data_IF_845207255419
#
_entry.id   IF_845207255419
#
_cell.length_a   1.000
_cell.length_b   1.000
_cell.length_c   1.000
_cell.angle_alpha   90.00
_cell.angle_beta   90.00
_cell.angle_gamma   90.00
#
_symmetry.space_group_name_H-M   'P 1'
#
loop_
_entity.id
_entity.type
_entity.pdbx_description
1 polymer ?
#
# COMPACT_ATOMS: atom_id res chain seq x y z
N UNK A 1 77.24 -16.44 -34.33
CA UNK A 1 78.39 -15.18 -34.57
C UNK A 1 78.57 -14.78 -36.18
N UNK A 2 77.86 -14.74 -36.68
CA UNK A 2 78.05 -13.80 -38.37
C UNK A 2 77.24 -12.79 -38.10
N UNK A 3 75.90 -12.62 -37.61
CA UNK A 3 75.08 -11.38 -37.92
C UNK A 3 76.14 -10.14 -37.17
N UNK A 4 76.56 -10.19 -36.25
CA UNK A 4 77.39 -9.18 -35.77
C UNK A 4 78.42 -8.71 -36.79
N UNK A 5 78.64 -9.43 -37.40
CA UNK A 5 80.42 -9.04 -38.36
C UNK A 5 79.27 -8.60 -39.82
N UNK A 6 78.33 -8.51 -40.24
CA UNK A 6 78.27 -8.62 -41.00
C UNK A 6 77.12 -6.69 -40.86
N UNK A 7 76.66 -6.10 -39.56
CA UNK A 7 76.39 -5.27 -38.96
C UNK A 7 77.66 -4.12 -38.90
N UNK A 8 78.65 -4.65 -38.68
CA UNK A 8 79.99 -3.91 -38.60
C UNK A 8 80.74 -3.38 -39.80
N UNK A 9 80.35 -4.06 -40.87
CA UNK A 9 80.66 -3.43 -42.40
C UNK A 9 79.79 -2.66 -42.95
N UNK A 10 78.56 -2.47 -42.79
CA UNK A 10 77.80 -1.63 -43.62
C UNK A 10 77.96 0.01 -42.99
N UNK A 11 78.98 0.28 -42.00
CA UNK A 11 79.44 1.84 -41.41
C UNK A 11 79.80 2.70 -42.53
N UNK A 12 80.17 2.01 -43.75
CA UNK A 12 81.51 3.53 -44.40
C UNK A 12 80.52 3.81 -45.69
N UNK A 13 79.12 3.51 -45.83
CA UNK A 13 78.77 4.98 -46.45
C UNK A 13 77.46 5.43 -46.58
N UNK A 14 76.49 6.55 -46.75
CA UNK A 14 75.95 7.58 -46.48
C UNK A 14 74.59 6.77 -46.69
N UNK A 15 74.70 5.45 -47.11
CA UNK A 15 73.36 4.40 -47.47
C UNK A 15 72.75 3.67 -46.27
N UNK A 16 74.14 3.12 -45.80
CA UNK A 16 73.87 2.55 -44.54
C UNK A 16 73.28 2.69 -43.44
N UNK A 17 73.38 4.45 -43.22
CA UNK A 17 73.01 5.01 -42.17
C UNK A 17 71.10 5.05 -42.31
N UNK A 18 71.18 5.44 -43.74
CA UNK A 18 69.67 5.62 -44.14
C UNK A 18 68.97 4.21 -43.92
N UNK A 19 69.69 2.97 -44.15
CA UNK A 19 68.73 1.83 -44.47
C UNK A 19 68.74 1.32 -42.36
N UNK A 20 69.45 1.70 -42.05
CA UNK A 20 69.71 1.57 -40.43
C UNK A 20 68.43 2.37 -39.98
N UNK A 21 68.07 4.01 -39.93
CA UNK A 21 67.20 4.67 -39.85
C UNK A 21 65.72 4.27 -40.03
N UNK A 22 65.52 3.91 -41.26
CA UNK A 22 64.44 3.01 -41.76
C UNK A 22 63.83 2.18 -40.90
N UNK A 23 65.26 0.92 -40.98
CA UNK A 23 64.55 -0.34 -39.86
C UNK A 23 64.28 -0.18 -38.22
N UNK A 24 64.97 0.92 -38.00
CA UNK A 24 64.60 1.29 -36.75
C UNK A 24 63.27 2.25 -36.85
N UNK A 25 62.81 3.37 -37.84
CA UNK A 25 61.56 3.79 -37.50
C UNK A 25 60.47 2.85 -38.01
N UNK A 26 60.30 1.63 -38.34
CA UNK A 26 59.40 0.70 -39.07
C UNK A 26 59.31 -0.23 -37.34
N UNK A 27 60.09 -0.96 -37.35
CA UNK A 27 60.53 -1.13 -35.87
C UNK A 27 60.13 -0.74 -34.75
N UNK A 28 60.34 0.65 -34.57
CA UNK A 28 59.47 1.44 -33.26
C UNK A 28 58.43 1.39 -34.05
N UNK A 29 58.05 2.31 -35.05
CA UNK A 29 56.51 1.76 -35.54
C UNK A 29 55.80 0.84 -34.87
N UNK A 30 56.13 -0.12 -34.97
CA UNK A 30 55.84 -1.57 -35.29
C UNK A 30 55.33 -1.79 -34.24
N UNK A 31 56.40 -1.45 -33.28
CA UNK A 31 56.13 -2.08 -31.71
C UNK A 31 55.02 -0.91 -30.94
N UNK A 32 55.32 0.50 -31.32
CA UNK A 32 54.01 1.36 -30.62
C UNK A 32 52.86 0.99 -30.97
N UNK A 33 52.57 0.84 -32.04
CA UNK A 33 51.38 0.13 -32.73
C UNK A 33 51.02 -0.99 -32.50
N UNK A 34 51.57 -2.19 -31.61
CA UNK A 34 51.28 -3.28 -30.99
C UNK A 34 51.14 -2.77 -29.53
N UNK A 35 51.84 -1.58 -29.20
CA UNK A 35 51.40 -1.71 -27.72
C UNK A 35 50.42 -0.66 -27.52
N UNK A 36 50.16 -0.12 -28.28
CA UNK A 36 48.61 0.65 -28.56
C UNK A 36 47.32 0.19 -29.15
N UNK A 37 47.45 -1.16 -29.72
CA UNK A 37 46.32 -2.11 -29.85
C UNK A 37 46.54 -2.74 -28.95
N UNK A 38 47.21 -3.63 -28.54
CA UNK A 38 47.04 -4.22 -26.77
C UNK A 38 46.41 -3.62 -25.69
N UNK A 39 46.87 -2.07 -25.61
CA UNK A 39 46.33 -1.73 -24.29
C UNK A 39 44.59 -1.08 -24.71
N UNK A 40 44.33 -1.21 -26.28
CA UNK A 40 43.13 -0.72 -26.77
C UNK A 40 42.00 -2.13 -26.31
N UNK A 41 42.60 -3.31 -26.96
CA UNK A 41 42.53 -4.39 -27.07
C UNK A 41 42.09 -4.99 -25.31
N UNK A 42 43.27 -4.71 -24.73
CA UNK A 42 42.60 -4.75 -22.95
C UNK A 42 41.52 -3.97 -22.61
N UNK A 43 41.69 -2.53 -22.56
CA UNK A 43 40.29 -1.84 -22.49
C UNK A 43 39.25 -2.04 -23.10
N UNK A 44 38.83 -2.80 -24.33
CA UNK A 44 37.40 -3.15 -24.63
C UNK A 44 37.22 -4.14 -23.99
N UNK A 45 37.78 -5.42 -23.55
CA UNK A 45 38.15 -6.44 -22.77
C UNK A 45 37.50 -5.77 -21.38
N UNK A 46 38.56 -4.98 -20.73
CA UNK A 46 37.71 -4.91 -19.37
C UNK A 46 36.27 -3.81 -19.38
N UNK A 47 36.08 -2.99 -20.89
CA UNK A 47 35.04 -2.61 -20.59
C UNK A 47 33.77 -3.28 -21.05
N UNK A 48 34.29 -4.28 -21.92
CA UNK A 48 32.66 -5.88 -21.88
C UNK A 48 32.63 -6.32 -20.70
N UNK A 49 33.83 -6.69 -19.98
CA UNK A 49 33.75 -7.53 -18.52
C UNK A 49 32.58 -6.71 -17.45
N UNK A 50 33.56 -5.54 -17.35
CA UNK A 50 32.66 -4.38 -16.68
C UNK A 50 30.87 -4.46 -17.01
N UNK A 51 30.74 -3.96 -18.47
CA UNK A 51 29.15 -3.81 -18.54
C UNK A 51 29.13 -5.58 -18.69
N UNK A 52 29.10 -6.59 -19.41
CA UNK A 52 28.50 -7.47 -18.66
C UNK A 52 28.02 -8.13 -17.10
N UNK A 53 28.87 -7.54 -16.01
CA UNK A 53 28.85 -7.53 -14.35
C UNK A 53 27.63 -6.47 -14.02
N UNK A 54 27.46 -5.87 -14.76
CA UNK A 54 26.39 -4.42 -14.63
C UNK A 54 25.53 -5.05 -14.97
N UNK A 55 25.00 -5.53 -16.42
CA UNK A 55 23.75 -5.85 -17.04
C UNK A 55 23.03 -7.57 -16.16
N UNK A 56 24.34 -8.37 -15.59
CA UNK A 56 23.61 -9.34 -15.47
C UNK A 56 23.32 -8.68 -13.25
N UNK A 57 23.71 -7.51 -13.02
CA UNK A 57 23.74 -7.49 -11.59
C UNK A 57 22.21 -6.46 -11.77
N UNK A 58 21.82 -5.74 -12.69
CA UNK A 58 20.10 -5.38 -13.09
C UNK A 58 19.50 -6.52 -13.10
N UNK A 59 19.86 -7.35 -14.20
CA UNK A 59 19.03 -8.28 -14.70
C UNK A 59 18.60 -9.13 -13.26
N UNK A 60 19.64 -9.45 -12.60
CA UNK A 60 19.37 -10.58 -10.92
C UNK A 60 18.21 -9.23 -9.86
N UNK A 61 19.00 -8.04 -10.20
CA UNK A 61 17.61 -7.07 -9.36
C UNK A 61 16.79 -6.86 -9.98
N UNK A 62 16.19 -6.86 -11.06
CA UNK A 62 14.86 -6.76 -11.53
C UNK A 62 13.94 -8.12 -11.23
N UNK A 63 14.53 -9.52 -11.49
CA UNK A 63 13.99 -10.64 -11.04
C UNK A 63 13.65 -10.49 -9.59
N UNK A 64 14.91 -9.88 -8.72
CA UNK A 64 14.16 -10.27 -7.07
C UNK A 64 13.53 -9.50 -7.06
N UNK A 65 13.38 -7.54 -7.35
CA UNK A 65 12.03 -7.01 -7.35
C UNK A 65 10.72 -7.77 -7.74
N UNK A 66 10.71 -8.54 -8.87
CA UNK A 66 9.57 -9.13 -9.68
C UNK A 66 9.00 -9.84 -8.74
N UNK A 67 10.18 -10.98 -8.05
CA UNK A 67 9.58 -12.31 -7.40
C UNK A 67 9.02 -11.35 -5.92
N UNK A 68 9.84 -10.31 -5.22
CA UNK A 68 9.55 -9.58 -4.43
C UNK A 68 8.05 -9.34 -4.49
N UNK A 69 7.65 -8.58 -5.53
CA UNK A 69 5.94 -7.64 -5.79
C UNK A 69 5.68 -9.11 -6.14
N UNK A 70 5.28 -10.13 -6.88
CA UNK A 70 4.59 -11.17 -6.26
C UNK A 70 4.25 -11.96 -5.20
N UNK A 71 5.16 -12.17 -4.94
CA UNK A 71 5.05 -12.42 -3.36
C UNK A 71 3.94 -11.36 -2.47
N UNK A 72 4.38 -10.43 -2.54
CA UNK A 72 3.88 -9.38 -1.59
C UNK A 72 2.36 -9.18 -2.21
N UNK A 73 1.94 -9.24 -3.67
CA UNK A 73 0.34 -9.35 -4.23
C UNK A 73 -0.30 -10.69 -3.88
N UNK A 74 1.06 -12.18 -3.60
CA UNK A 74 -0.22 -13.18 -3.08
C UNK A 74 -0.60 -12.91 -1.61
N UNK A 75 0.35 -12.52 -0.65
CA UNK A 75 -0.29 -12.18 0.47
C UNK A 75 -1.22 -11.27 0.72
N UNK A 76 -1.03 -10.44 -0.28
CA UNK A 76 -2.35 -9.53 0.31
C UNK A 76 -3.42 -10.06 -0.62
N UNK A 77 -3.32 -10.57 -1.44
CA UNK A 77 -4.95 -11.75 -1.90
C UNK A 77 -5.02 -12.71 -0.91
N UNK A 78 -4.44 -13.30 -0.12
CA UNK A 78 -4.65 -14.13 0.96
C UNK A 78 -5.15 -13.51 2.20
N UNK A 79 -4.31 -12.59 2.99
CA UNK A 79 -4.62 -11.64 3.16
C UNK A 79 -6.47 -11.02 3.15
N UNK A 80 -6.85 -10.87 1.73
CA UNK A 80 -8.42 -10.17 1.65
C UNK A 80 -9.19 -11.40 1.68
N UNK A 81 -8.60 -12.14 1.06
CA UNK A 81 -9.65 -13.66 1.06
C UNK A 81 -10.26 -14.09 2.68
N UNK A 82 -9.09 -13.61 3.79
CA UNK A 82 -8.95 -14.75 4.74
C UNK A 82 -9.68 -13.74 5.68
N UNK A 83 -9.51 -11.84 5.61
CA UNK A 83 -10.56 -11.16 6.12
C UNK A 83 -12.55 -11.67 5.35
N UNK A 84 -12.43 -11.69 4.07
CA UNK A 84 -13.66 -11.92 3.93
C UNK A 84 -14.44 -13.14 4.17
N UNK A 85 -13.76 -14.18 4.16
CA UNK A 85 -14.07 -15.76 5.10
C UNK A 85 -14.00 -15.15 6.45
N UNK A 86 -13.67 -14.84 7.37
CA UNK A 86 -13.65 -14.58 8.28
C UNK A 86 -14.50 -13.51 9.06
N UNK A 87 -14.98 -12.71 8.25
CA UNK A 87 -16.55 -11.59 8.17
C UNK A 87 -17.57 -12.69 7.97
N UNK A 88 -17.81 -13.31 6.70
CA UNK A 88 -18.68 -14.39 7.03
C UNK A 88 -18.76 -15.16 7.80
N UNK A 89 -17.49 -16.06 8.09
CA UNK A 89 -17.75 -16.93 9.45
C UNK A 89 -18.35 -16.22 11.17
N UNK A 90 -18.01 -14.69 11.16
CA UNK A 90 -18.26 -14.20 11.79
C UNK A 90 -20.09 -14.34 11.88
N UNK A 91 -20.30 -13.70 11.13
CA UNK A 91 -21.93 -13.41 10.69
C UNK A 91 -22.61 -14.85 10.61
N UNK A 92 -22.04 -15.43 9.95
CA UNK A 92 -22.85 -17.05 10.29
C UNK A 92 -22.66 -17.66 12.18
N UNK A 93 -21.79 -17.27 12.71
CA UNK A 93 -21.83 -17.51 13.91
C UNK A 93 -22.82 -16.91 14.89
N UNK A 94 -23.05 -15.56 14.09
CA UNK A 94 -24.08 -14.21 15.07
C UNK A 94 -25.39 -14.98 15.02
N UNK A 95 -25.69 -15.22 13.48
CA UNK A 95 -27.10 -15.61 13.04
C UNK A 95 -27.16 -17.45 13.78
N UNK A 96 -25.96 -18.03 14.27
CA UNK A 96 -26.40 -19.70 14.75
C UNK A 96 -26.83 -19.20 16.36
N UNK A 97 -26.31 -18.47 16.88
CA UNK A 97 -25.92 -18.00 18.15
C UNK A 97 -27.35 -17.59 18.69
N UNK A 98 -27.95 -16.50 17.93
CA UNK A 98 -28.68 -15.59 18.46
C UNK A 98 -30.02 -14.79 17.54
N UNK A 99 -30.46 -15.39 16.25
CA UNK A 99 -31.31 -14.70 15.45
C UNK A 99 -32.49 -15.41 15.62
N UNK A 100 -33.64 -13.98 15.97
CA UNK A 100 -34.83 -14.08 16.10
C UNK A 100 -35.39 -13.66 14.46
N UNK A 101 -36.38 -14.50 13.88
CA UNK A 101 -37.09 -14.62 12.92
C UNK A 101 -37.49 -13.03 12.77
N UNK A 102 -37.87 -11.94 11.85
CA UNK A 102 -37.67 -10.85 11.69
C UNK A 102 -37.26 -9.91 12.32
N UNK A 103 -36.36 -10.16 13.02
CA UNK A 103 -35.74 -9.23 14.40
C UNK A 103 -34.49 -9.24 14.04
N UNK A 104 -33.75 -10.26 13.49
CA UNK A 104 -31.73 -10.32 13.40
C UNK A 104 -31.31 -10.81 15.12
N UNK A 105 -30.00 -10.98 14.53
CA UNK A 105 -29.65 -11.34 15.96
C UNK A 105 -30.13 -10.38 17.36
N UNK A 106 -30.63 -11.25 18.12
CA UNK A 106 -30.50 -10.67 19.83
C UNK A 106 -29.28 -10.23 20.29
N UNK A 107 -28.56 -11.27 20.48
CA UNK A 107 -27.40 -11.17 21.43
C UNK A 107 -26.40 -10.49 20.35
N UNK A 108 -25.48 -10.13 21.30
CA UNK A 108 -24.22 -9.41 20.84
C UNK A 108 -22.90 -10.44 19.66
N UNK A 109 -22.43 -9.69 18.53
CA UNK A 109 -21.35 -11.22 18.03
C UNK A 109 -20.61 -11.75 19.04
N UNK A 110 -20.61 -13.59 18.45
CA UNK A 110 -19.84 -14.06 19.49
C UNK A 110 -18.24 -13.60 19.62
N UNK A 111 -18.18 -13.28 20.71
CA UNK A 111 -16.56 -12.29 21.32
C UNK A 111 -15.65 -13.98 20.74
N UNK A 112 -15.55 -14.73 20.60
CA UNK A 112 -14.92 -15.65 20.00
C UNK A 112 -14.48 -15.14 18.24
N UNK A 113 -15.38 -15.67 17.70
CA UNK A 113 -15.32 -15.40 16.70
C UNK A 113 -14.71 -14.32 16.13
N UNK A 114 -15.36 -12.89 16.66
CA UNK A 114 -15.04 -11.92 16.71
C UNK A 114 -13.61 -11.36 16.79
N UNK A 115 -12.99 -12.32 18.02
CA UNK A 115 -11.50 -11.79 18.12
C UNK A 115 -10.72 -12.64 17.02
N UNK A 116 -10.98 -13.64 16.95
CA UNK A 116 -10.01 -14.62 15.91
C UNK A 116 -10.26 -13.76 14.35
N UNK A 117 -11.48 -13.02 13.83
CA UNK A 117 -11.16 -11.79 12.97
C UNK A 117 -10.36 -10.71 13.16
N UNK A 118 -10.32 -10.35 14.33
CA UNK A 118 -9.68 -9.14 14.41
C UNK A 118 -7.85 -9.75 14.70
N UNK A 119 -7.74 -10.66 15.20
CA UNK A 119 -6.28 -11.25 15.32
C UNK A 119 -5.67 -11.34 14.39
N UNK A 120 -6.94 -12.31 13.06
CA UNK A 120 -6.16 -12.24 11.81
C UNK A 120 -6.28 -11.07 10.99
N UNK A 121 -6.81 -9.63 11.20
CA UNK A 121 -6.89 -8.47 10.58
C UNK A 121 -4.99 -7.88 11.20
N UNK A 122 -4.71 -7.87 12.33
CA UNK A 122 -3.99 -7.46 12.98
C UNK A 122 -2.47 -8.25 12.72
N UNK A 123 -2.31 -9.10 12.51
CA UNK A 123 -1.44 -9.94 11.63
C UNK A 123 -1.02 -9.96 10.20
N UNK A 124 -2.30 -9.19 9.32
CA UNK A 124 -2.12 -8.77 8.27
C UNK A 124 -2.16 -7.18 7.78
N UNK A 125 -2.51 -6.93 8.87
CA UNK A 125 -2.24 -4.93 8.44
C UNK A 125 -1.46 -4.73 7.78
N UNK A 126 -0.11 -5.32 7.57
CA UNK A 126 1.02 -4.75 6.79
C UNK A 126 1.22 -4.33 5.47
N UNK A 127 0.10 -5.67 4.94
CA UNK A 127 -0.25 -6.17 3.71
C UNK A 127 -1.35 -5.18 3.38
N UNK A 128 -2.06 -4.32 4.14
CA UNK A 128 -3.80 -3.77 3.69
C UNK A 128 -2.88 -2.30 3.69
N UNK A 129 -3.40 -2.24 2.28
CA UNK A 129 -3.02 -0.34 2.19
C UNK A 129 -3.83 0.45 2.81
N UNK A 130 -3.90 1.82 3.28
CA UNK A 130 -4.58 2.78 4.38
C UNK A 130 -5.52 2.86 3.68
N UNK A 131 -6.66 2.54 2.47
CA UNK A 131 -7.87 2.64 2.48
C UNK A 131 -8.66 1.33 2.83
N UNK A 132 -7.79 -0.02 2.60
CA UNK A 132 -8.24 -1.36 2.90
C UNK A 132 -8.29 -1.48 4.55
N UNK A 133 -7.17 -0.65 5.26
CA UNK A 133 -7.01 -0.62 6.23
C UNK A 133 -8.59 0.18 7.14
N UNK A 134 -8.71 1.14 6.84
CA UNK A 134 -9.78 2.16 7.05
C UNK A 134 -10.81 1.17 6.53
N UNK A 135 -11.14 0.75 5.87
CA UNK A 135 -12.34 0.14 5.17
C UNK A 135 -12.67 -1.90 6.44
N UNK A 136 -11.79 -2.29 6.72
CA UNK A 136 -11.91 -3.22 7.68
C UNK A 136 -11.94 -2.71 9.22
N UNK A 137 -11.09 -1.67 9.12
CA UNK A 137 -11.70 -1.41 10.72
C UNK A 137 -12.74 -0.91 10.67
N UNK A 138 -13.45 -0.02 9.52
CA UNK A 138 -14.77 0.26 9.96
C UNK A 138 -16.14 -0.80 9.76
N UNK A 139 -15.81 -1.96 9.46
CA UNK A 139 -16.44 -3.32 9.73
C UNK A 139 -16.04 -4.04 11.14
N UNK A 140 -15.31 -3.66 11.49
CA UNK A 140 -14.56 -4.44 13.28
C UNK A 140 -15.33 -3.26 14.01
N UNK A 141 -15.76 -1.60 13.75
CA UNK A 141 -15.95 -1.28 14.46
C UNK A 141 -17.73 -1.25 14.85
N UNK A 142 -18.47 -1.71 13.26
CA UNK A 142 -19.92 -2.20 13.69
C UNK A 142 -20.46 -3.33 14.25
N UNK A 143 -19.25 -4.15 14.56
CA UNK A 143 -18.70 -5.58 14.73
C UNK A 143 -19.21 -4.85 16.50
N UNK A 144 -18.13 -4.29 17.01
CA UNK A 144 -17.86 -3.75 18.06
C UNK A 144 -19.17 -2.71 18.74
N UNK A 145 -19.65 -1.76 17.92
CA UNK A 145 -21.43 -1.81 18.55
C UNK A 145 -22.14 -2.13 19.04
N UNK A 146 -22.16 -3.69 18.42
CA UNK A 146 -23.00 -4.86 19.23
C UNK A 146 -22.69 -5.00 21.09
N UNK A 147 -21.38 -4.80 21.57
CA UNK A 147 -21.16 -5.28 22.63
C UNK A 147 -22.00 -4.43 23.31
N UNK A 148 -22.32 -4.32 24.43
CA UNK A 148 -22.72 -3.85 25.92
C UNK A 148 -21.70 -2.63 26.30
N UNK A 149 -22.06 -1.60 26.72
CA UNK A 149 -21.91 -0.44 27.57
C UNK A 149 -21.38 0.10 28.99
N UNK A 150 -20.92 0.28 29.18
CA UNK A 150 -21.02 1.32 30.39
C UNK A 150 -20.90 2.31 30.32
N UNK A 151 -22.00 3.50 30.90
CA UNK A 151 -21.60 4.91 30.86
C UNK A 151 -21.01 5.60 32.10
N UNK A 152 -20.43 4.66 32.84
CA UNK A 152 -19.77 5.29 34.05
C UNK A 152 -20.80 5.03 35.24
N UNK A 153 -22.20 5.12 34.87
CA UNK A 153 -22.71 4.75 36.37
C UNK A 153 -22.57 2.94 36.75
N UNK A 154 -21.78 2.29 35.85
CA UNK A 154 -21.53 1.04 36.46
C UNK A 154 -22.78 0.22 36.39
N UNK A 155 -23.89 0.46 35.38
CA UNK A 155 -25.08 -0.52 34.37
C UNK A 155 -24.71 -0.52 33.37
N UNK A 156 -24.92 -1.83 32.58
CA UNK A 156 -24.03 -2.58 31.01
C UNK A 156 -25.36 -1.95 30.42
N UNK A 157 -25.44 -1.37 29.27
CA UNK A 157 -26.76 -0.60 28.37
C UNK A 157 -26.45 -2.02 27.15
N UNK A 158 -27.33 -2.24 26.97
CA UNK A 158 -27.85 -3.10 25.68
C UNK A 158 -27.31 -2.58 24.22
N UNK A 159 -26.94 -2.54 23.21
CA UNK A 159 -26.76 -2.00 22.36
C UNK A 159 -27.95 -2.29 21.03
N UNK A 160 -28.19 -1.87 19.80
CA UNK A 160 -28.63 -2.26 19.25
C UNK A 160 -28.29 -3.22 17.93
N UNK A 161 -28.26 -4.67 18.54
CA UNK A 161 -27.15 -5.66 17.66
C UNK A 161 -27.85 -6.21 16.37
N UNK A 162 -29.40 -5.71 15.76
CA UNK A 162 -29.92 -5.92 14.78
C UNK A 162 -29.16 -4.78 13.56
N UNK A 163 -29.11 -3.41 14.18
CA UNK A 163 -28.55 -2.53 14.00
C UNK A 163 -26.89 -2.57 12.94
N UNK A 164 -25.96 -3.15 13.98
CA UNK A 164 -24.91 -3.64 14.04
C UNK A 164 -24.59 -4.94 12.94
N UNK A 165 -25.19 -5.82 12.98
CA UNK A 165 -25.30 -6.78 12.12
C UNK A 165 -25.96 -6.41 10.62
N UNK A 166 -26.98 -5.73 10.17
CA UNK A 166 -27.55 -5.14 9.15
C UNK A 166 -26.43 -4.23 8.18
N UNK A 167 -25.58 -3.50 9.17
CA UNK A 167 -24.81 -2.62 8.54
C UNK A 167 -23.39 -3.42 8.38
N UNK A 168 -23.16 -4.42 9.00
CA UNK A 168 -22.10 -5.45 8.26
C UNK A 168 -22.66 -5.96 7.12
N UNK A 169 -23.45 -6.42 7.24
CA UNK A 169 -24.01 -6.79 6.44
C UNK A 169 -24.11 -6.11 4.53
N UNK A 170 -24.35 -4.80 4.92
CA UNK A 170 -24.44 -3.97 4.08
C UNK A 170 -23.20 -3.84 3.36
N UNK A 171 -22.21 -3.53 4.10
CA UNK A 171 -20.96 -3.07 3.92
C UNK A 171 -19.84 -4.84 3.49
N UNK A 172 -20.46 -5.97 3.16
CA UNK A 172 -19.27 -6.83 3.25
C UNK A 172 -19.49 -7.29 1.46
N UNK A 173 -20.35 -6.81 0.97
CA UNK A 173 -20.15 -6.99 -0.50
C UNK A 173 -19.17 -5.84 -0.99
N UNK A 174 -19.55 -4.41 -0.82
CA UNK A 174 -18.28 -3.55 -0.60
C UNK A 174 -17.49 -3.47 -0.60
N UNK A 175 -16.76 -3.95 0.96
CA UNK A 175 -15.77 -4.29 0.91
C UNK A 175 -14.83 -5.45 0.38
N UNK A 176 -16.27 -6.67 -0.07
CA UNK A 176 -15.15 -7.40 -1.37
C UNK A 176 -15.06 -7.00 -2.60
N UNK A 177 -15.58 -5.97 -2.91
CA UNK A 177 -15.39 -4.98 -4.43
C UNK A 177 -14.45 -4.42 -3.98
N UNK A 178 -13.97 -3.60 -2.97
CA UNK A 178 -13.04 -2.97 -3.13
C UNK A 178 -11.23 -3.74 -2.92
N UNK A 179 -11.43 -4.94 -2.38
CA UNK A 179 -10.43 -5.62 -2.26
C UNK A 179 -10.44 -6.08 -3.55
N UNK A 180 -11.70 -6.84 -4.35
CA UNK A 180 -11.55 -7.22 -5.65
C UNK A 180 -10.56 -6.31 -6.73
N UNK A 181 -10.75 -4.71 -6.68
CA UNK A 181 -10.39 -3.93 -6.91
C UNK A 181 -8.92 -3.61 -6.88
N UNK A 182 -8.22 -3.91 -5.65
CA UNK A 182 -7.22 -3.66 -5.11
C UNK A 182 -6.31 -4.96 -5.80
N UNK A 183 -6.58 -6.26 -5.91
CA UNK A 183 -5.98 -7.54 -6.86
C UNK A 183 -6.10 -7.77 -8.37
N UNK A 184 -7.10 -6.55 -8.84
CA UNK A 184 -6.79 -6.81 -10.19
C UNK A 184 -8.20 -7.22 -11.13
N UNK A 185 -8.93 -7.59 -10.25
CA UNK A 185 -10.04 -8.51 -10.98
C UNK A 185 -11.41 -7.67 -11.05
N UNK A 186 -11.52 -6.66 -11.11
CA UNK A 186 -12.75 -5.76 -11.29
C UNK A 186 -12.23 -4.27 -10.80
N UNK A 187 -12.36 -2.52 -11.37
CA UNK A 187 -12.13 -1.81 -11.17
C UNK A 187 -13.59 -1.59 -10.70
N UNK A 188 -13.58 -0.77 -9.53
CA UNK A 188 -14.88 -0.39 -8.30
C UNK A 188 -14.89 0.94 -8.04
N UNK A 189 -14.23 1.79 -8.60
CA UNK A 189 -14.16 3.41 -8.01
C UNK A 189 -15.53 3.58 -6.82
N UNK A 190 -16.29 3.20 -7.56
CA UNK A 190 -17.45 3.45 -6.37
C UNK A 190 -17.41 3.15 -5.19
N UNK A 191 -16.93 1.43 -4.67
CA UNK A 191 -16.83 1.03 -3.60
C UNK A 191 -16.03 1.50 -2.60
N UNK A 192 -14.98 2.21 -3.12
CA UNK A 192 -13.52 2.55 -2.38
C UNK A 192 -14.51 4.06 -2.21
N UNK A 193 -14.89 5.02 -2.71
CA UNK A 193 -15.95 6.58 -2.49
C UNK A 193 -16.44 6.42 -1.42
N UNK A 194 -17.72 4.93 -1.48
CA UNK A 194 -19.14 4.68 -0.75
C UNK A 194 -17.72 4.58 0.71
N UNK A 195 -16.96 3.71 1.00
CA UNK A 195 -16.47 2.89 2.07
C UNK A 195 -15.82 4.46 2.66
N UNK A 196 -14.65 4.77 2.03
CA UNK A 196 -14.47 6.20 2.42
C UNK A 196 -15.37 6.82 3.00
N UNK A 197 -16.60 7.55 2.47
CA UNK A 197 -17.54 8.36 2.57
C UNK A 197 -18.10 7.85 4.01
N UNK A 198 -18.60 6.76 4.27
CA UNK A 198 -19.59 6.07 5.23
C UNK A 198 -18.12 6.10 6.70
N UNK A 199 -17.01 5.88 5.98
CA UNK A 199 -16.25 5.65 7.37
C UNK A 199 -15.74 7.26 7.95
N UNK A 200 -16.04 8.18 7.05
CA UNK A 200 -15.48 9.51 7.07
C UNK A 200 -17.17 10.28 7.87
N UNK A 201 -17.65 9.80 8.03
CA UNK A 201 -19.30 10.61 8.21
C UNK A 201 -19.68 9.57 9.69
N UNK A 202 -19.12 8.80 10.06
CA UNK A 202 -19.26 7.80 11.06
C UNK A 202 -18.33 8.74 12.08
N UNK A 203 -17.87 8.29 11.21
CA UNK A 203 -15.44 9.30 12.70
C UNK A 203 -16.70 10.79 12.93
N UNK A 204 -17.21 11.26 11.97
CA UNK A 204 -17.08 12.89 12.55
C UNK A 204 -18.38 13.11 13.06
N UNK A 205 -19.44 12.51 12.94
CA UNK A 205 -20.81 11.56 13.93
C UNK A 205 -20.47 11.52 15.71
N UNK A 206 -19.68 10.15 15.21
CA UNK A 206 -19.11 9.46 16.82
C UNK A 206 -18.25 10.57 17.79
N UNK A 207 -17.87 11.93 16.95
CA UNK A 207 -17.12 12.64 17.98
C UNK A 207 -18.22 13.95 18.73
N UNK A 208 -18.10 14.45 20.05
CA UNK A 208 -18.54 15.29 20.31
C UNK A 208 -17.92 16.51 21.03
N UNK A 209 -17.64 17.58 20.08
CA UNK A 209 -16.71 18.63 20.56
C UNK A 209 -17.76 20.16 20.56
N UNK A 210 -18.84 20.28 21.41
CA UNK A 210 -20.04 21.12 21.50
C UNK A 210 -19.71 22.86 21.38
N UNK A 211 -17.93 22.90 21.68
CA UNK A 211 -17.58 24.63 21.42
C UNK A 211 -17.47 24.73 20.13
N UNK A 212 -17.06 23.32 18.77
CA UNK A 212 -16.46 23.59 17.81
C UNK A 212 -17.08 23.06 17.01
N UNK A 213 -18.46 23.21 16.81
CA UNK A 213 -19.35 22.09 15.63
C UNK A 213 -19.44 21.45 15.07
N UNK A 214 -18.75 20.40 16.28
CA UNK A 214 -18.47 18.79 16.04
C UNK A 214 -19.59 18.27 17.12
N UNK A 215 -20.59 17.03 16.93
CA UNK A 215 -21.00 16.57 15.22
C UNK A 215 -21.40 17.57 14.20
N UNK A 216 -20.80 17.41 12.91
CA UNK A 216 -21.44 18.38 11.81
C UNK A 216 -23.09 18.52 11.65
N UNK A 217 -23.72 19.88 11.45
CA UNK A 217 -24.71 20.47 11.16
C UNK A 217 -25.49 19.37 9.76
N UNK A 218 -27.09 19.63 9.66
CA UNK A 218 -27.53 18.89 8.28
C UNK A 218 -26.63 20.14 7.19
N UNK A 219 -26.59 19.20 6.13
CA UNK A 219 -27.13 17.74 5.86
C UNK A 219 -25.89 16.82 6.26
N UNK A 220 -24.61 17.15 6.45
CA UNK A 220 -23.75 15.86 7.06
C UNK A 220 -24.26 15.07 8.18
N UNK A 221 -25.01 15.63 9.63
CA UNK A 221 -25.81 15.58 10.60
C UNK A 221 -26.39 13.36 10.66
N UNK A 222 -25.84 12.53 10.95
CA UNK A 222 -26.35 11.55 10.90
C UNK A 222 -26.51 11.53 12.43
N UNK A 223 -28.05 10.55 12.56
CA UNK A 223 -28.09 10.51 14.24
C UNK A 223 -27.05 9.07 14.74
N UNK A 224 -27.29 8.95 16.05
CA UNK A 224 -25.98 7.88 16.46
C UNK A 224 -25.91 6.29 15.66
N UNK A 225 -27.38 6.18 15.68
CA UNK A 225 -27.99 4.44 15.02
C UNK A 225 -27.99 4.30 13.38
N UNK A 226 -27.28 5.26 12.78
CA UNK A 226 -27.61 6.11 11.40
C UNK A 226 -27.24 4.57 11.09
N UNK A 227 -28.23 3.82 9.78
CA UNK A 227 -28.19 2.85 8.73
C UNK A 227 -26.87 3.03 7.76
N UNK A 228 -26.12 1.69 7.23
CA UNK A 228 -25.06 2.29 6.36
C UNK A 228 -25.78 2.58 5.09
N UNK A 229 -27.19 2.48 4.90
CA UNK A 229 -27.54 2.97 3.55
C UNK A 229 -27.98 4.38 3.30
N UNK A 230 -28.34 5.16 4.80
CA UNK A 230 -28.30 6.48 4.87
C UNK A 230 -26.84 7.06 4.99
N UNK A 231 -25.66 6.32 5.48
CA UNK A 231 -24.46 6.95 5.64
C UNK A 231 -24.20 6.87 4.18
N UNK A 232 -24.52 6.03 3.39
CA UNK A 232 -24.39 6.05 1.73
C UNK A 232 -24.88 6.67 0.81
N UNK A 233 -25.99 6.94 0.88
CA UNK A 233 -27.12 7.76 0.07
C UNK A 233 -26.24 9.58 1.09
N UNK A 234 -25.81 9.53 2.19
CA UNK A 234 -25.39 11.39 2.24
C UNK A 234 -23.91 11.55 1.94
N UNK A 235 -23.35 10.52 2.15
CA UNK A 235 -21.62 10.28 1.80
C UNK A 235 -22.01 10.82 0.02
N UNK A 236 -22.86 10.09 -0.85
CA UNK A 236 -22.97 10.45 -2.13
C UNK A 236 -23.45 11.72 -2.79
N UNK A 237 -24.74 11.98 -1.79
CA UNK A 237 -25.06 13.29 -2.17
C UNK A 237 -24.45 14.79 -1.63
N UNK A 238 -23.07 14.64 -0.73
CA UNK A 238 -22.58 15.79 -0.23
C UNK A 238 -21.55 15.48 0.15
N UNK A 239 -21.06 14.91 -0.95
CA UNK A 239 -19.68 14.58 -0.83
C UNK A 239 -18.10 15.99 -1.11
N UNK A 240 -18.75 16.89 -1.34
CA UNK A 240 -17.98 17.90 -1.44
C UNK A 240 -17.68 18.97 -0.31
N UNK A 241 -19.53 18.95 0.30
CA UNK A 241 -19.57 19.54 1.56
C UNK A 241 -18.77 18.54 2.93
N UNK A 242 -18.75 17.18 2.88
CA UNK A 242 -18.23 15.93 3.53
C UNK A 242 -16.44 16.38 3.63
N UNK A 243 -15.90 17.01 2.80
CA UNK A 243 -14.34 17.09 2.21
C UNK A 243 -13.98 18.13 2.75
N UNK A 244 -14.59 19.10 2.45
CA UNK A 244 -14.84 20.27 3.20
C UNK A 244 -14.83 20.47 4.94
N UNK A 245 -15.64 19.73 5.21
CA UNK A 245 -15.93 19.58 6.56
C UNK A 245 -15.27 18.63 7.11
N UNK A 246 -14.22 17.89 6.56
CA UNK A 246 -13.13 16.56 7.46
C UNK A 246 -12.00 18.10 7.55
N UNK A 247 -11.62 18.84 6.57
CA UNK A 247 -10.50 19.69 6.71
C UNK A 247 -10.99 20.48 8.10
N UNK A 248 -12.32 20.96 8.16
CA UNK A 248 -12.37 22.19 9.36
C UNK A 248 -12.24 21.13 10.69
N UNK A 249 -12.69 19.51 10.47
CA UNK A 249 -12.44 18.70 11.57
C UNK A 249 -11.38 18.76 11.80
N UNK A 250 -10.41 18.13 10.84
CA UNK A 250 -8.47 18.07 11.33
C UNK A 250 -8.21 19.17 11.97
N UNK A 251 -8.54 20.42 11.50
CA UNK A 251 -7.87 22.27 12.14
C UNK A 251 -8.10 22.22 13.70
N UNK A 252 -9.79 21.71 13.96
CA UNK A 252 -10.18 21.56 15.28
C UNK A 252 -9.62 20.68 16.09
N UNK A 253 -8.90 19.43 15.27
CA UNK A 253 -8.83 18.37 16.72
C UNK A 253 -7.32 18.49 16.79
N UNK A 254 -6.64 19.46 15.53
CA UNK A 254 -4.83 19.69 15.59
C UNK A 254 -4.84 20.62 17.18
N UNK A 255 -5.67 21.42 17.43
CA UNK A 255 -5.51 22.25 18.39
C UNK A 255 -5.63 21.88 19.92
N UNK A 256 -6.36 20.50 20.15
CA UNK A 256 -6.87 19.81 21.07
C UNK A 256 -5.70 18.78 21.85
N UNK A 257 -5.30 18.56 21.22
CA UNK A 257 -4.22 17.58 21.18
C UNK A 257 -4.51 16.23 21.84
N UNK A 258 -5.73 15.94 22.20
CA UNK A 258 -6.13 14.78 23.14
C UNK A 258 -6.84 13.79 22.17
N UNK A 259 -7.26 14.46 20.67
CA UNK A 259 -7.85 13.18 20.09
C UNK A 259 -6.50 13.10 19.19
N UNK A 260 -5.76 12.43 18.98
CA UNK A 260 -4.81 12.05 17.60
C UNK A 260 -5.26 10.99 17.09
N UNK A 261 -5.33 10.05 17.32
CA UNK A 261 -6.03 8.83 16.98
C UNK A 261 -7.42 9.46 16.06
N UNK A 262 -7.96 10.11 16.19
CA UNK A 262 -9.37 10.91 15.35
C UNK A 262 -9.03 11.81 14.48
N UNK A 263 -7.84 12.23 14.70
CA UNK A 263 -7.14 13.62 13.97
C UNK A 263 -6.80 12.75 12.56
N UNK A 264 -5.69 11.51 13.08
CA UNK A 264 -5.15 10.88 12.04
C UNK A 264 -6.16 10.49 10.70
N UNK A 265 -7.11 9.18 11.51
CA UNK A 265 -8.15 8.70 10.84
C UNK A 265 -8.84 9.66 9.96
N UNK A 266 -9.02 11.07 10.63
CA UNK A 266 -9.09 11.83 9.56
C UNK A 266 -9.02 13.16 8.65
N UNK A 267 -7.63 12.77 8.75
CA UNK A 267 -6.46 12.82 7.65
C UNK A 267 -6.27 12.15 6.68
N UNK A 268 -6.37 11.07 7.09
CA UNK A 268 -6.49 9.86 5.92
C UNK A 268 -7.80 10.06 5.16
N UNK A 269 -8.67 10.19 5.86
CA UNK A 269 -10.40 10.15 5.21
C UNK A 269 -10.43 11.55 4.51
N UNK A 270 -9.91 12.18 4.44
CA UNK A 270 -9.74 14.29 3.90
C UNK A 270 -9.10 13.60 2.53
N UNK A 271 -7.62 13.13 2.95
CA UNK A 271 -6.58 13.24 1.45
C UNK A 271 -7.11 11.62 0.75
N UNK A 272 -7.99 10.90 1.03
CA UNK A 272 -8.06 9.45 0.47
C UNK A 272 -9.29 10.02 -0.43
N UNK A 273 -10.59 10.53 -0.05
CA UNK A 273 -11.43 11.35 -0.75
C UNK A 273 -11.02 12.68 -1.94
N UNK A 274 -10.14 13.29 -1.61
CA UNK A 274 -9.97 14.57 -2.17
C UNK A 274 -9.17 13.97 -3.34
N UNK A 275 -8.61 12.83 -3.33
CA UNK A 275 -7.53 11.73 -4.32
C UNK A 275 -8.51 11.13 -5.13
N UNK A 276 -10.33 11.32 -5.35
CA UNK A 276 -11.18 10.18 -5.51
C UNK A 276 -12.21 10.82 -6.61
#
# INVERSE_FOLDING_TARGET
MEFASIVASIVSGAVGAAAISWLLRTWIAERLKQSISYEYFQKLESYKTELNSKLQAMHHEHQVSQIRTSLFFDYQREAFAGIIGLVRKVNEAWVNASYVEYHGPADAVPSGAYRELKEYYEQNQLFLDEECTLAVELVLEYYSDSFPFDDGTGQLYERDTTTAYNNVEELRPILAALFRSKIGVLDNGDARKTLLGVGALRLTNSLRIYNKNIPPKAPLKIDNTGSVELLMKTARNHEAELVEYLGYFCSALSEEGSFQDYYRKALSYERLLRAS
#
